data_IF_856230924094
#
_entry.id   IF_856230924094
#
_cell.length_a   1.000
_cell.length_b   1.000
_cell.length_c   1.000
_cell.angle_alpha   90.00
_cell.angle_beta   90.00
_cell.angle_gamma   90.00
#
_symmetry.space_group_name_H-M   'P 1'
#
loop_
_entity.id
_entity.type
_entity.pdbx_description
1 polymer ?
#
# COMPACT_ATOMS: atom_id res chain seq x y z
N UNK A 1 -12.70 -17.20 -4.16
CA UNK A 1 -14.42 -16.39 -5.08
C UNK A 1 -14.24 -16.05 -3.11
N UNK A 2 -13.74 -15.10 -2.82
CA UNK A 2 -14.24 -13.85 -1.27
C UNK A 2 -15.43 -13.02 -2.48
N UNK A 3 -16.75 -13.17 -2.58
CA UNK A 3 -17.55 -12.29 -2.94
C UNK A 3 -18.28 -11.68 -1.84
N UNK A 4 -17.41 -10.36 -1.42
CA UNK A 4 -18.18 -9.62 -0.70
C UNK A 4 -19.29 -8.63 -1.37
N UNK A 5 -20.35 -9.50 -1.34
CA UNK A 5 -21.94 -8.53 -2.23
C UNK A 5 -21.74 -7.20 -0.94
N UNK A 6 -22.49 -6.54 -1.30
CA UNK A 6 -22.59 -5.06 -0.35
C UNK A 6 -23.62 -5.90 0.68
N UNK A 7 -22.54 -5.35 1.74
CA UNK A 7 -23.26 -5.81 3.40
C UNK A 7 -24.43 -5.53 3.36
N UNK A 8 -25.05 -7.50 3.34
CA UNK A 8 -26.28 -7.23 3.61
C UNK A 8 -26.84 -7.72 4.85
N UNK A 9 -26.04 -6.21 6.20
CA UNK A 9 -26.44 -6.22 7.41
C UNK A 9 -26.91 -4.64 7.45
N UNK A 10 -28.12 -4.10 8.30
CA UNK A 10 -28.32 -3.13 8.76
C UNK A 10 -27.74 -1.71 8.55
N UNK A 11 -28.33 -0.66 8.87
CA UNK A 11 -27.25 0.68 8.51
C UNK A 11 -26.09 1.01 9.28
N UNK A 12 -26.32 0.03 10.28
CA UNK A 12 -24.75 -0.19 11.43
C UNK A 12 -23.57 -0.98 10.93
N UNK A 13 -23.76 -1.61 10.11
CA UNK A 13 -23.13 -2.62 9.73
C UNK A 13 -22.29 -1.86 8.21
N UNK A 14 -22.75 -1.08 7.87
CA UNK A 14 -22.62 -0.34 6.41
C UNK A 14 -21.20 0.98 7.45
N UNK A 15 -21.86 1.31 8.30
CA UNK A 15 -20.84 2.73 9.34
C UNK A 15 -19.69 2.00 9.60
N UNK A 16 -19.68 0.55 10.40
CA UNK A 16 -18.46 -0.18 10.93
C UNK A 16 -17.78 -0.45 9.66
N UNK A 17 -17.71 -1.06 9.07
CA UNK A 17 -17.27 -0.85 7.80
C UNK A 17 -16.52 0.19 7.03
N UNK A 18 -16.99 1.35 6.85
CA UNK A 18 -17.17 2.75 6.31
C UNK A 18 -15.88 3.10 6.88
N UNK A 19 -16.06 3.16 8.53
CA UNK A 19 -15.55 4.08 9.04
C UNK A 19 -14.00 3.25 9.68
N UNK A 20 -14.12 1.59 9.69
CA UNK A 20 -12.46 0.95 9.41
C UNK A 20 -12.14 1.08 8.35
N UNK A 21 -12.49 1.20 6.60
CA UNK A 21 -11.66 1.62 5.57
C UNK A 21 -10.98 2.83 5.25
N UNK A 22 -11.76 3.94 5.87
CA UNK A 22 -11.19 5.46 6.35
C UNK A 22 -10.15 5.48 7.45
N UNK A 23 -9.90 4.60 8.37
CA UNK A 23 -9.42 4.40 9.49
C UNK A 23 -7.95 4.04 8.63
N UNK A 24 -8.13 2.84 7.85
CA UNK A 24 -7.04 2.50 7.10
C UNK A 24 -6.50 3.11 6.18
N UNK A 25 -6.78 3.67 5.43
CA UNK A 25 -6.38 4.98 4.49
C UNK A 25 -5.64 5.53 5.34
N UNK A 26 -6.11 6.50 6.27
CA UNK A 26 -5.49 7.60 7.39
C UNK A 26 -4.02 6.80 7.57
N UNK A 27 -4.26 6.06 8.20
CA UNK A 27 -3.07 4.92 9.33
C UNK A 27 -1.81 4.75 7.98
N UNK A 28 -2.68 4.17 7.01
CA UNK A 28 -1.22 3.92 5.72
C UNK A 28 -0.69 4.92 4.82
N UNK A 29 -1.42 5.89 4.61
CA UNK A 29 -1.06 7.08 4.06
C UNK A 29 -0.56 8.10 5.30
N UNK A 30 -0.46 8.38 6.99
CA UNK A 30 0.15 8.66 7.73
C UNK A 30 1.99 7.77 7.96
N UNK A 31 1.88 6.50 8.37
CA UNK A 31 3.44 5.29 8.35
C UNK A 31 3.75 4.95 7.21
N UNK A 32 3.49 5.17 6.35
CA UNK A 32 3.97 4.66 4.70
C UNK A 32 5.35 4.61 4.60
N UNK A 33 5.80 6.48 4.65
CA UNK A 33 6.77 7.02 4.60
C UNK A 33 8.01 6.34 5.61
N UNK A 34 7.75 6.46 7.10
CA UNK A 34 8.24 6.15 7.92
C UNK A 34 8.55 4.23 7.84
N UNK A 35 7.87 3.64 7.65
CA UNK A 35 8.12 2.20 7.26
C UNK A 35 9.06 2.05 6.18
N UNK A 36 9.08 2.70 4.98
CA UNK A 36 9.69 2.53 4.02
C UNK A 36 11.17 3.62 3.93
N UNK A 37 11.39 4.26 4.98
CA UNK A 37 12.17 5.25 5.48
C UNK A 37 13.30 3.68 6.23
N UNK A 38 12.71 3.49 7.29
CA UNK A 38 13.42 2.65 8.19
C UNK A 38 13.96 1.53 7.42
N UNK A 39 13.08 0.75 7.02
CA UNK A 39 13.60 -0.35 6.22
C UNK A 39 14.55 -0.21 5.09
N UNK A 40 14.49 0.67 4.44
CA UNK A 40 15.65 1.21 3.36
C UNK A 40 17.18 1.62 4.57
N UNK A 41 16.94 2.43 5.49
CA UNK A 41 18.14 2.56 6.27
C UNK A 41 19.01 1.33 6.82
N UNK A 42 17.59 0.41 7.19
CA UNK A 42 18.09 -1.14 7.86
C UNK A 42 18.91 -1.58 7.25
N UNK A 43 18.50 -2.01 5.18
CA UNK A 43 18.65 -2.95 5.04
C UNK A 43 19.39 -2.29 3.87
N UNK A 44 19.86 -1.56 3.17
CA UNK A 44 20.02 -0.89 1.78
C UNK A 44 21.68 -0.34 2.30
N UNK A 45 21.97 -0.07 3.65
CA UNK A 45 23.36 0.94 4.23
C UNK A 45 23.22 2.12 3.91
N UNK A 46 24.17 3.14 3.82
CA UNK A 46 24.48 4.40 3.85
C UNK A 46 24.56 4.98 2.68
N UNK A 47 25.55 3.78 1.87
CA UNK A 47 26.13 3.86 0.66
C UNK A 47 25.09 4.09 -0.53
N UNK A 48 24.11 3.77 -0.65
CA UNK A 48 23.15 3.90 -1.58
C UNK A 48 22.10 4.95 -1.45
N UNK A 49 22.30 5.90 -0.27
CA UNK A 49 21.65 6.87 -0.76
C UNK A 49 22.37 8.16 -1.02
N UNK A 50 23.72 8.02 -1.22
CA UNK A 50 24.82 8.93 -1.33
C UNK A 50 24.70 9.94 -2.80
N UNK A 51 23.85 9.32 -3.88
CA UNK A 51 23.61 9.53 -4.91
C UNK A 51 22.27 10.31 -5.38
N UNK A 52 21.66 10.18 -4.09
CA UNK A 52 19.68 10.54 -4.45
C UNK A 52 19.78 12.13 -4.57
N UNK A 53 19.32 13.12 -4.99
CA UNK A 53 19.18 14.26 -4.50
C UNK A 53 18.01 14.66 -3.82
N UNK A 54 17.18 15.16 -3.49
CA UNK A 54 16.29 15.73 -2.73
C UNK A 54 15.03 15.34 -3.58
N UNK A 55 15.26 16.56 -4.95
CA UNK A 55 14.06 16.07 -5.71
C UNK A 55 13.47 14.78 -6.31
N UNK A 56 14.57 13.92 -6.44
CA UNK A 56 13.80 12.18 -6.76
C UNK A 56 13.64 12.00 -5.91
N UNK A 57 13.82 12.40 -4.54
CA UNK A 57 13.10 11.31 -3.13
C UNK A 57 11.57 12.29 -2.74
N UNK A 58 11.43 13.56 -3.28
CA UNK A 58 10.25 13.70 -3.21
C UNK A 58 9.35 13.30 -4.11
N UNK A 59 9.56 13.23 -4.89
CA UNK A 59 8.75 12.66 -6.16
C UNK A 59 8.48 11.48 -6.21
N UNK A 60 9.75 10.30 -5.17
CA UNK A 60 9.22 8.90 -4.85
C UNK A 60 8.52 9.00 -3.95
N UNK A 61 8.14 9.63 -2.62
CA UNK A 61 7.35 10.05 -1.27
C UNK A 61 6.33 10.14 -2.48
N UNK A 62 5.64 11.19 -3.18
CA UNK A 62 4.51 11.40 -3.81
C UNK A 62 4.26 10.59 -4.62
N UNK A 63 4.66 9.44 -5.37
CA UNK A 63 4.15 8.11 -6.15
C UNK A 63 3.93 7.07 -5.49
N UNK A 64 4.84 6.87 -4.25
CA UNK A 64 4.63 6.24 -3.25
C UNK A 64 3.53 6.04 -2.55
N UNK A 65 2.70 7.76 -2.50
CA UNK A 65 1.35 7.76 -1.74
C UNK A 65 0.19 7.15 -2.46
N UNK A 66 0.59 7.84 -4.15
CA UNK A 66 -0.31 7.20 -5.40
C UNK A 66 -0.47 5.74 -5.08
N UNK A 67 0.40 4.97 -4.94
CA UNK A 67 0.00 3.67 -5.01
C UNK A 67 -0.21 3.05 -3.58
N UNK A 68 0.11 3.65 -2.59
CA UNK A 68 -0.48 3.04 -1.35
C UNK A 68 -2.35 3.36 -1.47
N UNK A 69 -2.80 4.35 -1.67
CA UNK A 69 -4.22 4.87 -2.20
C UNK A 69 -4.87 3.72 -3.49
N UNK A 70 -4.11 3.72 -4.39
CA UNK A 70 -4.04 2.47 -5.35
C UNK A 70 -4.45 1.25 -4.76
N UNK A 71 -3.15 0.28 -4.34
CA UNK A 71 -3.18 -0.51 -3.22
C UNK A 71 -4.36 -0.89 -2.19
N UNK A 72 -4.61 0.19 -1.79
CA UNK A 72 -5.89 -0.32 -0.83
C UNK A 72 -7.46 -0.05 -1.60
N UNK A 73 -7.67 0.48 -2.21
CA UNK A 73 -8.94 0.64 -3.31
C UNK A 73 -8.99 -0.38 -3.91
N UNK A 74 -7.78 -1.35 -4.26
CA UNK A 74 -7.64 -2.36 -4.96
C UNK A 74 -7.62 -4.05 -4.16
N UNK A 75 -7.44 -4.02 -2.60
CA UNK A 75 -7.79 -4.81 -1.97
C UNK A 75 -9.02 -4.04 -1.02
N UNK A 76 -9.41 -3.53 -1.46
CA UNK A 76 -11.39 -3.42 -0.77
C UNK A 76 -12.03 -3.61 -1.57
N UNK A 77 -11.89 -3.64 -2.89
CA UNK A 77 -12.39 -4.08 -4.15
C UNK A 77 -12.47 -6.03 -4.31
N UNK A 78 -11.24 -6.17 -3.60
CA UNK A 78 -10.92 -7.71 -4.02
C UNK A 78 -10.60 -7.93 -5.61
N UNK A 79 -9.70 -6.46 -5.94
CA UNK A 79 -9.16 -6.85 -7.34
C UNK A 79 -7.50 -7.18 -7.31
N UNK A 80 -7.86 -8.35 -6.86
CA UNK A 80 -6.26 -8.86 -6.48
C UNK A 80 -5.26 -9.09 -7.66
N UNK A 81 -5.90 -9.51 -9.07
CA UNK A 81 -5.51 -9.50 -10.36
C UNK A 81 -5.33 -8.38 -10.78
N UNK A 82 -5.45 -7.16 -10.44
CA UNK A 82 -5.53 -5.81 -10.78
C UNK A 82 -3.99 -5.24 -10.02
N UNK A 83 -4.10 -5.54 -8.69
CA UNK A 83 -2.68 -5.16 -7.91
C UNK A 83 -1.45 -5.62 -8.71
N UNK A 84 -1.98 -7.30 -9.09
CA UNK A 84 -0.19 -7.55 -9.22
C UNK A 84 0.17 -7.00 -11.36
N UNK A 85 -1.30 -6.73 -11.78
CA UNK A 85 -0.76 -5.77 -12.79
C UNK A 85 0.08 -4.40 -12.60
N UNK A 86 -0.65 -4.36 -11.94
CA UNK A 86 0.10 -2.26 -11.29
C UNK A 86 1.18 -3.01 -10.69
N UNK A 87 1.63 -3.52 -9.78
CA UNK A 87 3.01 -3.69 -9.48
C UNK A 87 3.92 -4.32 -10.50
N UNK A 88 3.02 -5.09 -11.63
CA UNK A 88 4.06 -5.79 -12.88
C UNK A 88 4.27 -3.79 -13.66
N UNK A 89 3.85 -3.61 -13.96
CA UNK A 89 3.94 -2.36 -14.68
C UNK A 89 4.49 -1.27 -14.35
N UNK A 90 4.61 -1.09 -12.81
CA UNK A 90 5.45 -0.18 -12.13
C UNK A 90 6.94 -0.94 -12.16
N UNK A 91 6.87 -1.99 -11.49
CA UNK A 91 8.69 -2.43 -12.23
C UNK A 91 9.06 -2.66 -13.40
N UNK A 92 8.17 -2.56 -14.56
CA UNK A 92 8.87 -2.11 -15.92
C UNK A 92 9.19 -0.82 -16.08
N UNK A 93 7.88 0.06 -16.05
CA UNK A 93 8.47 1.66 -16.20
C UNK A 93 9.56 1.72 -15.37
N UNK A 94 9.70 1.11 -14.56
CA UNK A 94 11.34 1.12 -13.46
C UNK A 94 12.46 1.25 -13.85
N UNK A 95 12.30 -0.01 -14.72
CA UNK A 95 13.52 -0.61 -15.79
C UNK A 95 14.16 0.51 -16.18
N UNK A 96 13.50 1.63 -17.26
CA UNK A 96 13.56 2.27 -17.98
C UNK A 96 15.09 3.44 -17.25
N UNK A 97 15.05 3.72 -16.25
CA UNK A 97 15.60 4.82 -15.33
C UNK A 97 16.65 3.70 -14.51
N UNK A 98 17.21 2.55 -14.89
CA UNK A 98 17.99 1.53 -14.20
C UNK A 98 19.56 1.89 -14.88
N UNK A 99 19.61 2.59 -15.76
CA UNK A 99 21.06 2.67 -16.37
C UNK A 99 22.27 3.72 -15.32
N UNK A 100 21.78 4.23 -14.03
CA UNK A 100 22.56 5.02 -13.56
C UNK A 100 22.99 4.48 -11.70
N UNK A 101 22.89 3.25 -11.83
CA UNK A 101 23.46 2.38 -10.56
C UNK A 101 22.70 2.30 -9.27
N UNK A 102 21.46 3.35 -9.13
CA UNK A 102 20.82 3.21 -8.06
C UNK A 102 19.14 2.67 -7.62
N UNK A 103 19.33 1.09 -8.47
CA UNK A 103 18.48 0.65 -9.28
C UNK A 103 17.68 -0.09 -7.76
N UNK A 104 19.14 -0.49 -6.49
CA UNK A 104 18.46 -1.78 -5.50
C UNK A 104 18.08 -0.95 -4.73
N UNK A 105 17.94 0.70 -4.73
CA UNK A 105 17.96 1.73 -3.47
C UNK A 105 16.29 1.88 -3.96
N UNK A 106 16.24 2.30 -5.28
CA UNK A 106 14.68 2.56 -5.71
C UNK A 106 13.18 0.76 -5.45
N UNK A 107 14.45 -0.11 -6.41
CA UNK A 107 13.49 -1.12 -5.91
C UNK A 107 13.04 -1.76 -4.71
N UNK A 108 14.59 -1.42 -3.59
CA UNK A 108 13.74 -2.02 -2.35
C UNK A 108 12.39 -1.30 -1.75
N UNK A 109 12.95 -0.31 -2.01
CA UNK A 109 11.85 1.30 -1.69
C UNK A 109 10.48 0.82 -1.90
N UNK A 110 10.41 0.64 -3.63
CA UNK A 110 8.74 0.47 -3.99
C UNK A 110 8.39 -1.20 -3.26
N UNK A 111 9.29 -2.10 -3.13
CA UNK A 111 8.77 -3.58 -3.10
C UNK A 111 8.18 -3.32 -0.95
N UNK A 112 8.81 -2.42 -0.41
CA UNK A 112 8.87 -2.46 0.88
C UNK A 112 7.35 -1.78 0.98
N UNK A 113 7.12 -0.95 0.25
CA UNK A 113 6.12 -0.21 0.55
C UNK A 113 4.52 -0.72 -0.03
N UNK A 114 4.86 -1.28 -1.64
CA UNK A 114 3.43 -1.91 -1.82
C UNK A 114 3.07 -3.56 -0.86
N UNK A 115 4.18 -4.10 -0.58
CA UNK A 115 3.76 -5.30 0.41
C UNK A 115 3.56 -4.70 2.06
N UNK A 116 3.73 -3.64 2.46
CA UNK A 116 3.19 -2.77 3.79
C UNK A 116 1.75 -2.86 3.39
N UNK A 117 1.94 -2.02 2.24
CA UNK A 117 0.39 -1.58 2.01
C UNK A 117 -0.70 -2.66 1.90
N UNK A 118 -0.41 -3.55 1.05
CA UNK A 118 -0.92 -4.83 1.12
C UNK A 118 -1.35 -5.35 2.61
N UNK A 119 -0.06 -5.46 3.08
CA UNK A 119 -0.25 -6.02 4.61
C UNK A 119 -1.60 -5.25 5.45
N UNK A 120 -1.97 -4.21 5.29
CA UNK A 120 -2.44 -3.38 6.17
C UNK A 120 -3.59 -3.05 5.45
N UNK A 121 -3.93 -3.26 3.67
CA UNK A 121 -4.89 -3.06 3.29
C UNK A 121 -6.07 -4.33 3.80
N UNK A 122 -5.27 -5.82 3.89
CA UNK A 122 -6.01 -7.25 4.23
C UNK A 122 -6.27 -7.33 5.61
N UNK A 123 -5.47 -6.18 6.87
CA UNK A 123 -5.62 -6.81 7.83
C UNK A 123 -7.05 -5.56 7.99
N UNK A 124 -7.30 -4.28 7.22
CA UNK A 124 -8.49 -3.54 7.22
C UNK A 124 -9.48 -4.35 7.12
N UNK A 125 -9.38 -5.23 5.74
CA UNK A 125 -10.35 -5.93 5.65
C UNK A 125 -11.03 -6.98 6.48
N UNK A 126 -10.52 -7.64 7.70
CA UNK A 126 -10.19 -8.45 8.04
C UNK A 126 -10.55 -8.26 9.69
N UNK A 127 -10.61 -6.88 10.40
CA UNK A 127 -11.02 -5.89 11.19
C UNK A 127 -12.41 -5.65 10.68
N UNK A 128 -12.61 -4.87 9.16
CA UNK A 128 -14.10 -4.58 8.91
C UNK A 128 -14.72 -6.23 9.32
N UNK A 129 -14.78 -6.87 8.54
CA UNK A 129 -15.38 -8.15 8.72
C UNK A 129 -15.43 -8.75 10.13
N UNK A 130 -14.71 -9.09 11.11
CA UNK A 130 -14.95 -9.41 12.34
C UNK A 130 -15.78 -8.07 12.93
N UNK A 131 -15.55 -6.64 12.79
CA UNK A 131 -16.80 -5.92 13.39
C UNK A 131 -18.13 -6.16 13.04
N UNK A 132 -18.08 -6.43 11.77
CA UNK A 132 -19.61 -6.13 11.21
C UNK A 132 -20.53 -7.53 11.67
N UNK A 133 -19.60 -8.38 11.91
CA UNK A 133 -20.20 -10.06 11.96
C UNK A 133 -21.50 -9.67 13.28
N UNK A 134 -21.08 -9.10 14.38
CA UNK A 134 -22.06 -9.21 15.36
C UNK A 134 -23.68 -8.42 15.19
N UNK A 135 -23.13 -7.50 13.66
CA UNK A 135 -24.72 -6.52 13.10
C UNK A 135 -25.76 -7.58 12.57
N UNK A 136 -25.23 -8.85 11.98
CA UNK A 136 -25.88 -9.51 10.59
C UNK A 136 -25.98 -10.74 11.80
N UNK A 137 -26.48 -11.00 12.88
CA UNK A 137 -27.01 -12.29 13.41
C UNK A 137 -27.58 -12.00 14.06
#
# INVERSE_FOLDING_TARGET
MLQTGPVAGGPGAAVVAGTTYLLGYAFLLATSTRVVDYFLRRWTGTDLTAGVNEGQRDTGRVVGKCENVLVLTLVFVGAYTALGLVFAAKSIVRREDMTSGDTTWYLAGTLVNFTYSIVVGVVAVAVAVIGVLPEVV
#
